data_IF_468155823149
#
_entry.id   IF_468155823149
#
_cell.length_a   1.000
_cell.length_b   1.000
_cell.length_c   1.000
_cell.angle_alpha   90.00
_cell.angle_beta   90.00
_cell.angle_gamma   90.00
#
_symmetry.space_group_name_H-M   'P 1'
#
loop_
_entity.id
_entity.type
_entity.pdbx_description
1 polymer ?
#
# COMPACT_ATOMS: atom_id res chain seq x y z
N UNK A 1 -2.73 0.12 9.58
CA UNK A 1 -3.16 0.54 8.28
C UNK A 1 -1.37 0.84 7.33
N UNK A 2 -1.24 -0.36 6.47
CA UNK A 2 0.00 0.20 5.96
C UNK A 2 1.05 0.05 6.35
N UNK A 3 1.60 0.89 7.55
CA UNK A 3 2.68 1.01 8.23
C UNK A 3 3.41 0.24 8.74
N UNK A 4 2.33 -0.83 9.42
CA UNK A 4 3.25 -2.30 9.96
C UNK A 4 3.97 -3.15 8.86
N UNK A 5 3.92 -3.08 7.45
CA UNK A 5 4.64 -3.40 6.64
C UNK A 5 5.30 -3.15 5.18
N UNK A 6 4.63 -1.78 4.85
CA UNK A 6 4.48 -1.06 4.16
C UNK A 6 6.16 -0.20 4.86
N UNK A 7 7.27 0.23 4.16
CA UNK A 7 8.10 1.30 4.65
C UNK A 7 7.61 2.79 4.13
N UNK A 8 6.50 2.70 3.47
CA UNK A 8 5.82 4.03 3.06
C UNK A 8 4.80 4.82 4.15
N UNK A 9 5.14 5.96 4.97
CA UNK A 9 3.86 6.37 5.56
C UNK A 9 3.45 6.72 4.47
N UNK A 10 2.02 6.77 4.28
CA UNK A 10 0.68 6.97 3.08
C UNK A 10 -0.33 8.24 4.13
N UNK A 11 0.70 9.14 4.73
CA UNK A 11 0.31 10.33 5.21
C UNK A 11 -0.20 10.89 4.05
N UNK A 12 -1.22 11.28 3.96
CA UNK A 12 -1.75 12.72 2.73
C UNK A 12 -0.96 13.68 2.43
N UNK A 13 0.02 13.88 3.73
CA UNK A 13 1.26 15.62 3.59
C UNK A 13 2.34 14.76 2.79
N UNK A 14 2.84 13.62 3.09
CA UNK A 14 3.56 13.41 2.36
C UNK A 14 3.61 12.91 0.81
N UNK A 15 1.99 12.17 0.50
CA UNK A 15 1.72 11.55 -0.96
C UNK A 15 0.88 12.44 -1.27
N UNK A 16 1.58 13.55 -1.88
CA UNK A 16 -0.17 14.37 -2.67
C UNK A 16 -0.92 13.60 -3.41
N UNK A 17 -1.91 13.76 -4.38
CA UNK A 17 -2.58 13.53 -5.43
C UNK A 17 -1.48 13.36 -6.88
N UNK A 18 -1.52 12.50 -7.61
CA UNK A 18 -0.41 12.51 -8.69
C UNK A 18 0.86 12.29 -8.28
N UNK A 19 1.21 12.10 -7.05
CA UNK A 19 2.64 11.42 -6.71
C UNK A 19 2.39 9.88 -7.66
N UNK A 20 3.96 9.64 -8.24
CA UNK A 20 3.95 8.67 -8.49
C UNK A 20 5.44 7.79 -7.83
N UNK A 21 5.76 7.19 -6.63
CA UNK A 21 6.59 6.49 -5.88
C UNK A 21 6.64 5.11 -5.39
N UNK A 22 8.46 4.38 -5.72
CA UNK A 22 8.77 3.38 -5.72
C UNK A 22 9.04 3.19 -4.58
N UNK A 23 8.45 1.58 -4.10
CA UNK A 23 9.03 1.80 -2.32
C UNK A 23 8.88 0.13 -1.97
N UNK A 24 9.03 -0.55 -1.34
CA UNK A 24 8.86 -1.62 -1.15
C UNK A 24 7.66 -2.24 -0.01
N UNK A 25 7.01 -3.35 -0.11
CA UNK A 25 5.81 -3.54 0.57
C UNK A 25 5.82 -5.16 0.86
N UNK A 26 5.80 -5.87 1.77
CA UNK A 26 6.25 -6.80 2.61
C UNK A 26 7.32 -7.77 1.42
N UNK A 27 8.30 -7.08 1.34
CA UNK A 27 9.36 -7.28 0.79
C UNK A 27 9.48 -7.80 -0.88
N UNK A 28 8.51 -6.74 -1.01
CA UNK A 28 8.12 -6.66 -2.41
C UNK A 28 8.19 -5.29 -3.42
N UNK A 29 9.08 -5.22 -4.25
CA UNK A 29 9.51 -3.86 -5.11
C UNK A 29 7.86 -3.48 -5.64
N UNK A 30 7.65 -2.11 -5.41
CA UNK A 30 6.16 -1.80 -5.99
C UNK A 30 5.91 -0.39 -6.30
N UNK A 31 5.63 0.34 -7.09
CA UNK A 31 5.12 1.41 -7.61
C UNK A 31 4.05 1.74 -7.27
N UNK A 32 4.03 2.78 -6.44
CA UNK A 32 2.55 3.40 -5.72
C UNK A 32 2.11 4.70 -6.59
N UNK A 33 0.85 4.72 -7.04
CA UNK A 33 0.48 5.80 -7.84
C UNK A 33 -1.05 6.92 -7.13
N UNK A 34 -0.55 7.54 -6.66
CA UNK A 34 -2.15 8.50 -5.51
C UNK A 34 -2.76 8.73 -6.98
N UNK A 35 -4.14 8.53 -6.83
CA UNK A 35 -5.05 9.30 -7.36
C UNK A 35 -6.01 10.13 -7.29
N UNK A 36 -6.52 9.69 -5.73
CA UNK A 36 -7.50 10.58 -5.21
C UNK A 36 -7.17 11.50 -4.04
N UNK A 37 -7.50 12.94 -3.67
CA UNK A 37 -7.07 13.56 -3.14
C UNK A 37 -7.48 12.71 -1.48
N UNK A 38 -6.27 13.40 -0.71
CA UNK A 38 -6.30 12.41 0.18
C UNK A 38 -5.33 11.40 0.39
N UNK A 39 -5.01 10.83 -0.57
CA UNK A 39 -4.95 9.07 -0.80
C UNK A 39 -6.12 8.63 -0.59
N UNK A 40 -7.04 8.75 -0.88
CA UNK A 40 -8.17 7.83 -1.08
C UNK A 40 -8.68 6.87 -2.28
N UNK A 41 -7.61 6.93 -3.17
CA UNK A 41 -7.40 5.97 -4.22
C UNK A 41 -6.02 6.01 -4.30
N UNK A 42 -5.90 4.27 -4.36
CA UNK A 42 -4.13 4.25 -5.24
C UNK A 42 -3.90 3.27 -5.75
N UNK A 43 -3.00 3.14 -6.98
CA UNK A 43 -2.63 2.09 -7.55
C UNK A 43 -1.41 1.52 -7.37
N UNK A 44 -1.41 -0.10 -7.19
CA UNK A 44 0.21 -0.58 -6.81
C UNK A 44 0.36 -1.35 -7.56
N UNK A 45 0.99 -1.18 -8.36
CA UNK A 45 2.21 -1.78 -9.67
C UNK A 45 3.20 -2.73 -8.94
N UNK A 46 3.08 -3.89 -9.52
CA UNK A 46 4.29 -5.31 -9.13
C UNK A 46 4.49 -5.57 -10.09
N UNK A 47 5.75 -6.54 -9.86
CA UNK A 47 5.96 -7.30 -10.88
C UNK A 47 5.01 -8.50 -10.98
N UNK A 48 4.41 -9.09 -11.93
CA UNK A 48 3.31 -10.26 -12.14
C UNK A 48 3.95 -11.75 -11.07
N UNK A 49 5.28 -11.52 -10.85
CA UNK A 49 5.92 -12.93 -10.28
C UNK A 49 5.54 -12.61 -8.69
N UNK A 50 5.23 -10.83 -7.89
CA UNK A 50 4.77 -11.13 -6.73
C UNK A 50 3.55 -10.81 -6.72
N UNK A 51 2.56 -10.55 -7.59
CA UNK A 51 1.13 -10.59 -7.91
C UNK A 51 0.05 -11.24 -6.39
N UNK A 52 0.36 -12.63 -6.54
CA UNK A 52 -0.84 -13.38 -5.76
C UNK A 52 0.34 -13.34 -4.31
N UNK A 53 1.42 -13.46 -4.40
CA UNK A 53 1.91 -12.91 -3.04
C UNK A 53 1.55 -11.81 -2.45
N UNK A 54 1.87 -10.44 -3.27
CA UNK A 54 1.39 -9.31 -2.71
C UNK A 54 -0.40 -9.49 -2.31
N UNK A 55 -1.08 -10.23 -3.15
CA UNK A 55 -2.58 -9.92 -3.16
C UNK A 55 -2.76 -10.82 -1.59
N UNK A 56 -2.84 -11.81 -1.05
CA UNK A 56 -2.49 -12.87 -0.18
C UNK A 56 -2.07 -12.32 0.83
N UNK A 57 -0.96 -11.14 1.06
CA UNK A 57 -0.56 -10.29 2.14
C UNK A 57 -1.27 -9.14 2.08
N UNK A 58 -2.12 -8.80 1.23
CA UNK A 58 -3.07 -7.26 1.50
C UNK A 58 -4.21 -8.07 1.85
N UNK A 59 -4.84 -9.00 1.76
CA UNK A 59 -5.98 -9.94 2.01
C UNK A 59 -5.90 -9.64 4.11
N UNK A 60 -4.95 -10.32 4.14
CA UNK A 60 -4.54 -10.38 5.43
C UNK A 60 -4.04 -9.05 6.17
N UNK A 61 -3.54 -8.23 5.99
CA UNK A 61 -3.16 -7.08 6.39
C UNK A 61 -4.60 -6.51 6.29
N UNK A 62 -5.81 -6.76 5.51
CA UNK A 62 -6.96 -5.81 5.62
C UNK A 62 -7.79 -6.47 6.61
N UNK A 63 -7.72 -8.06 6.66
CA UNK A 63 -8.31 -8.51 8.08
C UNK A 63 -8.05 -8.60 8.89
N UNK A 64 -6.76 -8.28 9.99
CA UNK A 64 -5.71 -8.07 10.70
C UNK A 64 -6.33 -6.70 11.70
N UNK A 65 -6.08 -5.51 10.52
CA UNK A 65 -7.13 -4.36 10.53
C UNK A 65 -8.76 -4.56 11.42
N UNK A 66 -9.54 -5.15 10.79
CA UNK A 66 -10.99 -5.41 11.09
C UNK A 66 -10.56 -5.66 12.49
N UNK A 67 -9.99 -5.99 13.06
CA UNK A 67 -10.00 -6.69 14.52
C UNK A 67 -9.57 -5.42 15.55
N UNK A 68 -8.73 -4.56 15.15
CA UNK A 68 -8.41 -3.88 16.29
C UNK A 68 -9.21 -2.52 16.14
N UNK A 69 -10.27 -2.72 16.07
CA UNK A 69 -11.49 -1.30 16.57
C UNK A 69 -11.68 -2.03 17.96
N UNK A 70 -10.81 -1.78 19.18
CA UNK A 70 -11.11 -1.67 20.23
C UNK A 70 -11.06 -1.29 21.31
#
# INVERSE_FOLDING_TARGET
MLAQGCAIDLDPRVTPVGSCLTTVLAQAPITLVVRGEGASSVWLMVRSSFASYLATWLVDACTEYRGDTG
#
